data_IF_409413125649
#
_entry.id   IF_409413125649
#
_cell.length_a   1.000
_cell.length_b   1.000
_cell.length_c   1.000
_cell.angle_alpha   90.00
_cell.angle_beta   90.00
_cell.angle_gamma   90.00
#
_symmetry.space_group_name_H-M   'P 1'
#
loop_
_entity.id
_entity.type
_entity.pdbx_description
1 polymer ?
#
# COMPACT_ATOMS: atom_id res chain seq x y z
N UNK A 1 3.73 -5.24 -5.09
CA UNK A 1 1.98 -5.49 -5.97
C UNK A 1 2.17 -4.92 -6.82
N UNK A 2 1.07 -5.66 -8.02
CA UNK A 2 0.97 -5.29 -9.37
C UNK A 2 -0.19 -4.03 -8.74
N UNK A 3 0.18 -2.89 -9.52
CA UNK A 3 -0.51 -1.20 -9.23
C UNK A 3 -1.34 -1.54 -10.78
N UNK A 4 -1.20 -2.68 -11.89
CA UNK A 4 -2.09 -2.62 -12.71
C UNK A 4 -3.74 -2.75 -11.82
N UNK A 5 -4.63 -2.34 -12.29
CA UNK A 5 -6.04 -2.45 -12.13
C UNK A 5 -7.21 -2.59 -13.05
N UNK A 6 -7.14 -4.29 -13.52
CA UNK A 6 -8.47 -4.00 -14.60
C UNK A 6 -9.46 -3.74 -13.44
N UNK A 7 -10.29 -3.09 -14.15
CA UNK A 7 -11.18 -2.26 -13.21
C UNK A 7 -12.53 -3.58 -13.43
N UNK A 8 -12.40 -4.19 -14.77
CA UNK A 8 -13.96 -5.06 -15.05
C UNK A 8 -13.34 -6.49 -13.86
N UNK A 9 -11.66 -6.98 -14.11
CA UNK A 9 -11.74 -8.03 -12.96
C UNK A 9 -12.41 -7.80 -11.65
N UNK A 10 -11.92 -6.77 -11.27
CA UNK A 10 -11.45 -6.12 -10.24
C UNK A 10 -13.48 -6.21 -9.59
N UNK A 11 -14.15 -5.48 -10.36
CA UNK A 11 -15.29 -5.61 -10.05
C UNK A 11 -15.97 -6.76 -9.73
N UNK A 12 -15.92 -7.92 -10.81
CA UNK A 12 -16.03 -9.16 -10.36
C UNK A 12 -15.73 -9.99 -9.16
N UNK A 13 -14.59 -9.44 -8.72
CA UNK A 13 -14.12 -10.10 -7.64
C UNK A 13 -15.16 -10.10 -5.99
N UNK A 14 -15.42 -10.87 -5.31
CA UNK A 14 -16.13 -10.86 -3.93
C UNK A 14 -15.09 -10.15 -3.37
N UNK A 15 -16.04 -8.94 -2.27
CA UNK A 15 -15.01 -8.16 -1.24
C UNK A 15 -14.38 -8.97 -0.56
N UNK A 16 -14.86 -9.84 0.00
CA UNK A 16 -12.85 -11.10 0.30
C UNK A 16 -11.86 -11.07 -0.41
N UNK A 17 -12.29 -11.08 -1.27
CA UNK A 17 -10.62 -11.42 -2.38
C UNK A 17 -10.20 -10.32 -2.45
N UNK A 18 -11.18 -9.06 -2.63
CA UNK A 18 -10.64 -7.23 -3.00
C UNK A 18 -9.64 -7.63 -1.53
N UNK A 19 -10.28 -8.03 -0.25
CA UNK A 19 -9.86 -7.41 1.01
C UNK A 19 -8.03 -8.53 0.89
N UNK A 20 -8.33 -9.43 0.85
CA UNK A 20 -7.22 -10.42 1.04
C UNK A 20 -5.71 -9.91 -0.20
N UNK A 21 -6.31 -9.57 -1.47
CA UNK A 21 -5.40 -8.91 -2.25
C UNK A 21 -5.14 -7.47 -1.86
N UNK A 22 -5.54 -6.34 -1.07
CA UNK A 22 -5.32 -5.46 -0.25
C UNK A 22 -4.24 -5.47 1.05
N UNK A 23 -4.83 -6.26 1.51
CA UNK A 23 -4.21 -6.38 2.45
C UNK A 23 -2.86 -7.09 2.41
N UNK A 24 -2.30 -8.33 1.78
CA UNK A 24 -1.31 -8.84 1.47
C UNK A 24 -0.69 -7.59 0.63
N UNK A 25 -1.25 -7.13 -0.40
CA UNK A 25 -0.80 -5.99 -1.51
C UNK A 25 0.27 -4.92 0.14
N UNK A 26 -0.02 -4.27 0.46
CA UNK A 26 -0.30 -3.49 1.58
C UNK A 26 1.17 -4.55 2.31
N UNK A 27 1.18 -5.29 2.93
CA UNK A 27 2.25 -6.21 4.25
C UNK A 27 3.03 -6.47 2.94
N UNK A 28 3.27 -6.26 1.78
CA UNK A 28 4.67 -6.38 0.71
C UNK A 28 4.95 -5.31 0.84
N UNK A 29 4.66 -4.01 0.38
CA UNK A 29 4.78 -2.99 0.38
C UNK A 29 5.59 -2.10 2.04
N UNK A 30 4.35 -2.73 2.74
CA UNK A 30 5.39 -2.40 4.24
C UNK A 30 6.73 -2.81 4.82
N UNK A 31 6.50 -3.94 4.02
CA UNK A 31 8.18 -4.42 4.21
C UNK A 31 8.87 -4.04 3.47
N UNK A 32 8.73 -3.84 2.15
CA UNK A 32 9.48 -3.10 1.19
C UNK A 32 9.96 -1.83 1.35
N UNK A 33 9.05 -1.10 2.10
CA UNK A 33 9.72 -0.21 2.51
C UNK A 33 10.46 0.40 3.94
N UNK A 34 10.19 -0.85 5.11
CA UNK A 34 11.18 -0.83 5.72
C UNK A 34 12.79 -1.27 5.72
N UNK A 35 12.59 -2.19 4.44
CA UNK A 35 13.86 -2.90 4.10
C UNK A 35 14.32 -1.63 3.52
N UNK A 36 13.75 -0.65 2.52
CA UNK A 36 14.31 0.58 1.75
C UNK A 36 15.01 1.66 3.05
N UNK A 37 14.09 1.48 3.94
CA UNK A 37 14.71 2.60 5.59
C UNK A 37 16.31 2.00 6.00
N UNK A 38 16.13 0.37 6.50
CA UNK A 38 17.53 0.02 6.77
C UNK A 38 18.33 0.39 5.97
N UNK A 39 18.42 0.13 4.78
CA UNK A 39 19.50 0.20 3.94
C UNK A 39 19.50 2.39 3.99
N UNK A 40 18.62 2.65 4.49
CA UNK A 40 18.96 4.41 4.24
C UNK A 40 19.99 4.37 5.54
N UNK A 41 19.59 4.04 6.92
CA UNK A 41 19.97 4.26 7.78
C UNK A 41 21.76 3.51 7.70
N UNK A 42 21.72 2.42 7.14
CA UNK A 42 23.21 2.11 7.05
C UNK A 42 23.88 2.91 6.07
N UNK A 43 23.35 3.62 5.19
CA UNK A 43 23.80 4.21 4.23
C UNK A 43 24.85 5.26 5.22
N UNK A 44 26.70 5.52 4.41
CA UNK A 44 27.62 6.26 4.73
C UNK A 44 27.42 7.15 4.51
N UNK A 45 26.26 8.36 3.94
CA UNK A 45 25.75 9.71 3.75
C UNK A 45 24.42 9.62 3.34
N UNK A 46 23.83 9.59 4.60
CA UNK A 46 22.07 9.46 4.74
C UNK A 46 21.88 10.72 3.99
N UNK A 47 20.90 11.06 3.18
CA UNK A 47 20.37 12.07 2.68
C UNK A 47 18.77 12.64 3.42
N UNK A 48 19.23 13.46 4.02
CA UNK A 48 17.92 13.88 5.40
C UNK A 48 16.76 14.33 4.37
N UNK A 49 16.64 14.29 3.20
CA UNK A 49 14.97 14.65 2.89
C UNK A 49 14.64 13.66 2.34
N UNK A 50 15.04 12.47 1.65
CA UNK A 50 14.51 11.12 1.50
C UNK A 50 14.29 10.24 2.83
N UNK A 51 15.05 10.53 3.78
CA UNK A 51 14.80 9.50 5.16
C UNK A 51 13.76 10.19 5.63
N UNK A 52 13.27 11.67 5.68
CA UNK A 52 12.14 11.81 5.99
C UNK A 52 10.97 10.85 5.37
N UNK A 53 11.50 11.39 4.29
CA UNK A 53 9.96 10.61 3.31
C UNK A 53 9.39 9.32 3.70
N UNK A 54 10.97 8.59 3.82
CA UNK A 54 10.94 7.35 3.97
C UNK A 54 10.22 6.85 5.14
N UNK A 55 10.10 8.03 6.36
CA UNK A 55 9.98 7.80 7.64
C UNK A 55 8.39 7.86 7.83
N UNK A 56 8.01 8.83 7.21
CA UNK A 56 6.50 8.82 6.53
C UNK A 56 5.98 8.49 5.89
N UNK A 57 6.59 7.60 4.71
CA UNK A 57 5.81 6.19 4.40
C UNK A 57 6.02 4.85 5.31
N UNK A 58 6.44 4.75 6.05
CA UNK A 58 6.43 4.01 7.35
C UNK A 58 5.63 3.88 8.34
N UNK A 59 5.18 5.51 8.62
CA UNK A 59 4.18 5.76 9.98
C UNK A 59 2.75 5.77 8.97
N UNK A 60 2.66 6.27 7.53
CA UNK A 60 1.48 5.81 6.94
C UNK A 60 0.98 4.66 6.62
N UNK A 61 2.17 3.88 6.15
CA UNK A 61 1.66 1.93 6.53
C UNK A 61 1.23 1.68 7.26
N UNK A 62 1.78 2.41 8.28
CA UNK A 62 1.24 1.24 9.98
C UNK A 62 -0.17 2.05 10.21
N UNK A 63 0.00 3.03 9.92
CA UNK A 63 -1.87 3.54 9.98
C UNK A 63 -2.82 3.21 8.89
N UNK A 64 -2.59 2.68 7.57
CA UNK A 64 -3.44 2.06 7.29
C UNK A 64 -3.59 0.80 7.19
N UNK A 65 -2.61 0.06 7.73
CA UNK A 65 -2.33 -1.30 8.18
C UNK A 65 -3.40 -1.66 9.32
N UNK A 66 -3.48 -0.55 10.05
CA UNK A 66 -4.25 -0.18 11.32
C UNK A 66 -5.85 -0.14 10.66
N UNK A 67 -6.14 0.76 10.08
CA UNK A 67 -7.30 1.26 9.38
C UNK A 67 -7.91 -0.16 8.65
N UNK A 68 -6.91 -0.80 7.76
CA UNK A 68 -7.87 -2.12 7.19
C UNK A 68 -7.88 -3.17 7.82
N UNK A 69 -7.33 -3.39 9.03
CA UNK A 69 -7.53 -4.56 10.48
C UNK A 69 -9.10 -3.91 10.71
N UNK A 70 -9.09 -2.73 11.29
CA UNK A 70 -10.52 -2.67 11.28
C UNK A 70 -11.53 -2.68 10.34
N UNK A 71 -11.28 -2.38 9.38
CA UNK A 71 -12.36 -2.48 7.93
C UNK A 71 -12.38 -4.56 8.16
N UNK A 72 -11.93 -5.06 9.03
CA UNK A 72 -12.15 -6.66 8.81
C UNK A 72 -10.93 -7.14 7.42
N UNK A 73 -10.05 -6.52 6.61
CA UNK A 73 -9.38 -7.11 5.37
C UNK A 73 -8.24 -8.13 6.04
N UNK A 74 -7.78 -8.38 7.51
CA UNK A 74 -7.35 -8.86 7.94
C UNK A 74 -7.57 -10.34 8.34
N UNK A 75 -9.02 -10.38 8.37
CA UNK A 75 -9.97 -11.35 8.99
C UNK A 75 -10.13 -12.51 7.71
N UNK A 76 -10.59 -11.40 6.26
CA UNK A 76 -10.64 -12.20 5.10
C UNK A 76 -9.39 -12.87 4.83
N UNK A 77 -8.42 -12.43 5.03
CA UNK A 77 -6.89 -12.71 4.76
C UNK A 77 -6.63 -14.33 5.30
N UNK A 78 -7.09 -14.31 6.48
CA UNK A 78 -6.63 -15.53 7.50
C UNK A 78 -7.80 -16.32 7.44
N UNK A 79 -9.03 -16.35 6.90
CA UNK A 79 -9.64 -17.03 6.53
C UNK A 79 -9.47 -17.75 5.28
N UNK A 80 -9.04 -18.94 5.04
CA UNK A 80 -8.73 -18.94 3.78
C UNK A 80 -9.97 -19.40 2.60
N UNK A 81 -10.11 -18.39 1.59
CA UNK A 81 -11.51 -18.49 0.58
C UNK A 81 -10.41 -20.52 0.36
N UNK A 82 -11.48 -21.43 -0.32
CA UNK A 82 -11.17 -22.07 -1.13
C UNK A 82 -9.24 -22.56 -1.82
N UNK A 83 -8.22 -22.84 -1.13
CA UNK A 83 -7.13 -22.63 -1.66
C UNK A 83 -7.06 -23.04 -2.95
N UNK A 84 -7.97 -23.34 -3.65
CA UNK A 84 -8.32 -23.32 -5.34
C UNK A 84 -8.41 -21.84 -6.21
N UNK A 85 -8.17 -21.19 -5.51
CA UNK A 85 -8.58 -19.68 -5.45
C UNK A 85 -8.01 -18.35 -5.83
N UNK A 86 -6.41 -18.98 -4.90
CA UNK A 86 -6.00 -17.93 -4.85
C UNK A 86 -4.94 -17.73 -5.66
N UNK A 87 -4.90 -16.26 -6.67
CA UNK A 87 -4.09 -16.23 -7.57
C UNK A 87 -2.35 -15.95 -6.91
N UNK A 88 -1.40 -16.20 -7.68
CA UNK A 88 -0.41 -15.52 -6.83
C UNK A 88 -0.06 -14.10 -6.85
N UNK A 89 0.27 -13.85 -6.03
CA UNK A 89 0.47 -12.20 -6.12
C UNK A 89 1.63 -11.77 -6.45
N UNK A 90 0.94 -11.03 -7.73
CA UNK A 90 2.22 -10.42 -8.59
C UNK A 90 3.03 -9.14 -8.16
N UNK A 91 4.21 -9.45 -7.86
CA UNK A 91 5.25 -8.66 -7.37
C UNK A 91 6.18 -8.23 -8.66
N UNK A 92 6.76 -6.77 -8.18
CA UNK A 92 7.65 -5.84 -9.22
C UNK A 92 8.94 -5.79 -8.35
N UNK A 93 10.19 -5.79 -8.81
CA UNK A 93 11.27 -5.34 -8.09
C UNK A 93 11.56 -3.86 -8.80
N UNK A 94 12.01 -3.14 -7.34
CA UNK A 94 12.19 -2.02 -6.89
C UNK A 94 13.56 -2.11 -6.42
N UNK A 95 14.10 -1.17 -7.59
CA UNK A 95 15.85 -0.98 -7.62
C UNK A 95 16.48 0.47 -7.38
N UNK A 96 15.29 1.17 -7.05
CA UNK A 96 15.49 2.67 -6.61
C UNK A 96 14.51 3.20 -6.09
N UNK A 97 14.86 4.16 -5.00
CA UNK A 97 13.42 4.60 -4.02
C UNK A 97 12.16 5.19 -4.63
N UNK A 98 12.82 6.35 -5.80
CA UNK A 98 11.57 6.29 -6.98
C UNK A 98 10.63 5.09 -7.22
N UNK A 99 10.98 4.32 -7.76
CA UNK A 99 10.66 3.22 -8.06
C UNK A 99 9.30 2.77 -6.54
N UNK A 100 9.80 2.43 -5.58
CA UNK A 100 9.36 1.63 -4.39
C UNK A 100 7.96 2.96 -4.04
N UNK A 101 8.44 4.54 -4.44
CA UNK A 101 7.48 5.13 -4.15
C UNK A 101 6.20 5.29 -5.06
N UNK A 102 6.37 4.96 -6.55
CA UNK A 102 5.90 5.28 -7.59
C UNK A 102 4.65 3.62 -7.37
N UNK A 103 5.73 3.09 -7.04
CA UNK A 103 4.25 1.34 -6.61
C UNK A 103 3.52 1.86 -5.92
N UNK A 104 3.63 2.72 -4.38
CA UNK A 104 3.29 2.66 -3.01
C UNK A 104 2.21 3.84 -3.69
N UNK A 105 2.19 4.89 -4.05
CA UNK A 105 1.32 5.91 -4.49
C UNK A 105 0.23 5.10 -5.25
N UNK A 106 0.82 4.38 -6.49
CA UNK A 106 0.12 3.67 -7.14
C UNK A 106 -1.01 2.68 -6.95
N UNK A 107 -0.44 2.31 -5.54
CA UNK A 107 -1.66 1.35 -5.02
C UNK A 107 -2.57 2.16 -3.79
N UNK A 108 -2.23 2.96 -3.65
CA UNK A 108 -2.77 3.38 -2.77
C UNK A 108 -4.07 4.22 -4.03
N UNK A 109 -3.79 4.89 -5.04
CA UNK A 109 -4.70 5.80 -5.67
C UNK A 109 -5.84 4.27 -6.62
N UNK A 110 -4.80 3.20 -6.73
CA UNK A 110 -5.76 2.02 -7.84
C UNK A 110 -6.30 1.09 -6.14
N UNK A 111 -5.90 0.29 -6.24
CA UNK A 111 -6.22 -0.88 -5.43
C UNK A 111 -6.71 -0.56 -3.90
N UNK A 112 -5.85 0.08 -3.03
CA UNK A 112 -6.71 0.55 -1.89
C UNK A 112 -7.85 2.09 -1.97
N UNK A 113 -7.90 2.89 -2.88
CA UNK A 113 -8.81 3.34 -3.22
C UNK A 113 -10.25 2.70 -3.50
N UNK A 114 -9.89 1.68 -4.47
CA UNK A 114 -11.27 1.31 -4.58
C UNK A 114 -12.03 0.19 -3.70
N UNK A 115 -11.13 -0.58 -3.00
CA UNK A 115 -11.56 -1.25 -1.72
C UNK A 115 -12.00 -0.36 -1.11
N UNK A 116 -11.14 0.91 -0.38
CA UNK A 116 -12.10 1.59 0.80
C UNK A 116 -13.48 1.77 0.30
N UNK A 117 -13.92 2.54 -0.59
CA UNK A 117 -14.91 2.66 -1.57
C UNK A 117 -15.82 1.73 -1.45
N UNK A 118 -15.71 0.52 -1.53
CA UNK A 118 -16.76 -0.38 -1.71
C UNK A 118 -17.03 -1.14 -0.34
N UNK A 119 -15.90 -1.01 0.30
CA UNK A 119 -15.97 -1.40 1.94
C UNK A 119 -17.13 -0.56 3.12
N UNK A 120 -16.80 0.65 2.63
CA UNK A 120 -17.80 1.65 2.89
C UNK A 120 -19.18 2.09 2.64
N UNK A 121 -19.63 1.51 1.42
CA UNK A 121 -20.78 1.47 0.87
C UNK A 121 -21.99 0.18 0.89
N UNK A 122 -20.85 -0.66 1.49
CA UNK A 122 -21.27 -2.00 2.24
C UNK A 122 -21.80 -1.98 3.25
N UNK A 123 -20.74 -1.38 4.10
CA UNK A 123 -20.67 -1.12 5.71
C UNK A 123 -22.25 -0.33 6.02
N UNK A 124 -22.95 0.51 5.57
CA UNK A 124 -23.92 1.41 5.59
C UNK A 124 -25.24 0.73 5.33
N UNK A 125 -25.23 -0.48 4.52
CA UNK A 125 -26.46 -1.37 3.65
C UNK A 125 -26.86 -2.66 4.87
N UNK A 126 -25.46 -3.05 5.66
CA UNK A 126 -25.54 -4.29 6.74
C UNK A 126 -25.73 -3.83 7.78
N UNK A 127 -26.51 -4.45 8.54
CA UNK A 127 -27.04 -3.74 10.42
C UNK A 127 -25.94 -4.30 11.21
N UNK A 128 -24.40 -4.57 10.53
CA UNK A 128 -23.80 -4.94 11.17
C UNK A 128 -22.56 -3.49 11.59
N UNK A 129 -21.52 -3.76 12.75
CA UNK A 129 -21.03 -2.39 13.18
C UNK A 129 -20.54 -1.41 12.14
N UNK A 130 -20.91 -0.50 11.96
CA UNK A 130 -20.28 0.76 11.21
C UNK A 130 -18.62 0.82 10.85
N UNK A 131 -18.44 0.69 9.73
CA UNK A 131 -17.07 1.05 9.36
C UNK A 131 -16.36 2.18 9.89
N UNK A 132 -15.00 1.92 10.65
CA UNK A 132 -14.52 3.41 11.41
C UNK A 132 -14.51 5.05 10.04
N UNK A 133 -15.31 5.31 10.67
CA UNK A 133 -15.59 6.83 9.95
C UNK A 133 -14.27 7.17 9.58
N UNK A 134 -13.13 7.15 9.93
CA UNK A 134 -11.51 7.50 9.50
C UNK A 134 -11.20 7.15 8.27
N UNK A 135 -11.15 5.90 7.87
CA UNK A 135 -11.04 5.23 6.69
C UNK A 135 -12.55 5.67 5.75
N UNK A 136 -13.18 5.95 5.81
CA UNK A 136 -14.53 6.36 4.95
C UNK A 136 -14.36 7.61 4.46
N UNK A 137 -13.78 8.32 5.61
CA UNK A 137 -12.97 10.22 5.23
C UNK A 137 -11.98 10.06 3.90
N UNK A 138 -12.32 10.05 2.22
CA UNK A 138 -11.93 10.15 1.40
C UNK A 138 -10.20 11.15 1.58
N UNK A 139 -10.70 12.21 2.51
CA UNK A 139 -9.26 12.99 2.97
C UNK A 139 -7.93 12.09 3.60
N UNK A 140 -8.77 11.49 4.50
CA UNK A 140 -7.67 10.78 5.27
C UNK A 140 -6.79 9.89 3.73
N UNK A 141 -7.14 9.36 2.79
CA UNK A 141 -6.70 8.35 1.87
C UNK A 141 -5.84 9.39 1.27
N UNK A 142 -6.32 10.46 0.82
CA UNK A 142 -5.77 11.60 -0.12
C UNK A 142 -4.44 12.24 0.41
N UNK A 143 -4.52 12.62 1.98
CA UNK A 143 -3.27 13.00 2.35
C UNK A 143 -2.04 11.59 2.03
N UNK A 144 -2.34 10.46 2.09
CA UNK A 144 -1.83 9.53 2.26
C UNK A 144 -0.93 9.27 0.78
N UNK A 145 -1.54 9.61 0.03
CA UNK A 145 -1.03 10.05 -1.30
C UNK A 145 -0.83 10.76 -1.56
N UNK A 146 -0.36 12.06 -1.40
CA UNK A 146 0.03 13.13 -1.44
C UNK A 146 1.44 13.01 -1.17
N UNK A 147 1.72 12.21 0.65
CA UNK A 147 2.90 12.22 1.07
C UNK A 147 3.56 11.69 0.02
N UNK A 148 2.90 10.30 -0.35
CA UNK A 148 3.70 9.12 -1.19
C UNK A 148 4.16 9.74 -2.62
N UNK A 149 3.13 10.93 -2.98
CA UNK A 149 3.65 11.64 -4.52
C UNK A 149 4.88 12.67 -4.35
N UNK A 150 4.47 13.48 -3.19
CA UNK A 150 5.48 14.08 -2.28
C UNK A 150 7.12 13.84 -2.81
N UNK A 151 7.27 12.22 -2.07
CA UNK A 151 8.13 11.18 -1.70
C UNK A 151 9.09 10.82 -3.43
N UNK A 152 7.34 10.40 -3.96
CA UNK A 152 8.02 10.26 -5.39
C UNK A 152 8.66 11.42 -6.47
N UNK A 153 8.17 12.43 -5.99
CA UNK A 153 8.69 13.90 -6.55
C UNK A 153 10.18 14.10 -5.97
N UNK A 154 10.43 14.45 -4.87
CA UNK A 154 11.63 14.16 -4.58
C UNK A 154 12.96 13.50 -4.76
N UNK A 155 12.27 12.25 -5.39
CA UNK A 155 13.49 11.27 -5.51
C UNK A 155 14.06 11.39 -7.59
N UNK A 156 12.90 12.33 -7.67
CA UNK A 156 13.31 12.72 -9.18
C UNK A 156 14.45 13.11 -9.34
N UNK A 157 15.24 12.83 -10.18
CA UNK A 157 16.81 13.55 -10.49
C UNK A 157 17.87 13.25 -9.53
N UNK A 158 17.18 12.32 -8.80
CA UNK A 158 18.26 11.77 -7.40
C UNK A 158 18.54 10.64 -7.93
N UNK A 159 20.18 10.72 -8.44
CA UNK A 159 20.96 9.81 -9.11
C UNK A 159 21.88 8.99 -8.10
N UNK A 160 22.15 9.11 -7.55
CA UNK A 160 23.25 8.98 -6.33
C UNK A 160 22.78 8.46 -5.01
N UNK A 161 21.68 9.16 -4.22
CA UNK A 161 21.17 8.44 -3.17
C UNK A 161 20.00 7.88 -3.25
N UNK A 162 18.98 8.10 -4.60
CA UNK A 162 18.21 7.17 -4.63
C UNK A 162 18.06 5.71 -5.29
N UNK A 163 19.21 5.34 -5.11
CA UNK A 163 19.58 3.61 -5.59
C UNK A 163 19.55 2.84 -4.74
N UNK A 164 18.76 1.69 -4.72
CA UNK A 164 19.19 0.61 -3.67
C UNK A 164 19.82 0.04 -4.08
N UNK A 165 20.99 -0.37 -2.93
CA UNK A 165 21.89 -1.47 -3.53
C UNK A 165 21.54 -2.95 -3.59
N UNK A 166 20.44 -3.12 -3.64
CA UNK A 166 20.14 -4.18 -3.88
C UNK A 166 18.46 -4.17 -4.33
N UNK A 167 17.93 -5.17 -5.05
CA UNK A 167 16.61 -5.61 -5.42
C UNK A 167 15.93 -6.07 -4.28
N UNK A 168 14.61 -4.65 -4.36
CA UNK A 168 13.47 -4.78 -3.07
C UNK A 168 12.03 -5.61 -4.15
N UNK A 169 11.98 -6.68 -3.34
CA UNK A 169 10.25 -7.22 -4.26
C UNK A 169 9.76 -6.31 -3.54
N UNK A 170 8.16 -5.90 -4.24
CA UNK A 170 7.25 -5.02 -3.92
C UNK A 170 6.03 -6.03 -4.01
#
# INVERSE_FOLDING_TARGET
PDTKVNFYAWKRMEVGQQAVEVWQGLALLSEAVLRGQALLVNSSQPWEPLQLHVDKAVSGLRSLTTLLRALGAQKEAISPPDAASAAPLRTITADTFRKLFRVYSNFLRGKLKLYTGEACRTGDRGGGSAPPRLICDSRVLERYLLEAKEAENITTGCAEHCSLNENITV
#
